data_IF_687086082383
#
_entry.id   IF_687086082383
#
_cell.length_a   1.000
_cell.length_b   1.000
_cell.length_c   1.000
_cell.angle_alpha   90.00
_cell.angle_beta   90.00
_cell.angle_gamma   90.00
#
_symmetry.space_group_name_H-M   'P 1'
#
loop_
_entity.id
_entity.type
_entity.pdbx_description
1 polymer ?
#
# COMPACT_ATOMS: atom_id res chain seq x y z
N UNK A 1 24.62 -40.51 27.89
CA UNK A 1 25.44 -39.38 28.76
C UNK A 1 25.23 -38.08 28.36
N UNK A 2 23.59 -38.04 29.05
CA UNK A 2 23.72 -37.46 30.67
C UNK A 2 23.39 -36.08 30.63
N UNK A 3 22.32 -35.23 30.42
CA UNK A 3 21.56 -35.30 31.54
C UNK A 3 22.52 -33.48 32.13
N UNK A 4 21.61 -32.38 32.25
CA UNK A 4 20.56 -31.92 33.21
C UNK A 4 21.22 -31.07 34.38
N UNK A 5 20.51 -30.30 34.54
CA UNK A 5 20.42 -29.46 35.69
C UNK A 5 21.09 -28.18 35.92
N UNK A 6 20.51 -26.66 35.86
CA UNK A 6 19.62 -26.26 37.25
C UNK A 6 20.78 -25.36 37.50
N UNK A 7 21.07 -24.25 38.16
CA UNK A 7 21.67 -23.10 39.18
C UNK A 7 20.31 -22.13 39.38
N UNK A 8 19.92 -22.35 40.65
CA UNK A 8 19.18 -21.44 41.86
C UNK A 8 20.54 -20.45 41.85
N UNK A 9 19.68 -19.73 42.71
CA UNK A 9 19.76 -18.32 43.19
C UNK A 9 20.87 -19.01 44.92
N UNK A 10 21.80 -17.94 45.34
CA UNK A 10 22.19 -17.80 46.57
C UNK A 10 22.86 -16.43 46.64
N UNK A 11 23.37 -16.23 48.19
CA UNK A 11 22.59 -14.94 48.21
C UNK A 11 23.76 -13.84 49.13
N UNK A 12 23.61 -12.35 49.15
CA UNK A 12 24.25 -11.22 49.79
C UNK A 12 23.39 -10.28 50.42
N UNK A 13 22.88 -10.40 51.74
CA UNK A 13 22.89 -9.66 52.67
C UNK A 13 23.05 -8.02 52.87
N UNK A 14 22.59 -7.04 54.25
CA UNK A 14 21.41 -6.13 54.55
C UNK A 14 22.30 -4.64 54.39
N UNK A 15 21.96 -3.65 53.96
CA UNK A 15 22.08 -2.79 54.21
C UNK A 15 20.93 -1.61 54.97
N UNK A 16 21.24 -1.56 56.33
CA UNK A 16 20.02 -0.78 57.40
C UNK A 16 20.06 0.51 57.01
N UNK A 17 19.21 1.45 56.57
CA UNK A 17 19.20 2.52 57.26
C UNK A 17 17.86 3.47 56.85
N UNK A 18 16.95 3.70 58.16
CA UNK A 18 16.05 4.82 58.21
C UNK A 18 15.31 5.36 56.83
N UNK A 19 14.05 5.08 56.76
CA UNK A 19 13.03 6.47 57.38
C UNK A 19 12.41 7.36 56.52
N UNK A 20 11.40 7.08 56.11
CA UNK A 20 9.80 8.20 56.10
C UNK A 20 9.20 6.99 55.38
N UNK A 21 8.04 7.28 55.67
CA UNK A 21 7.07 6.63 55.91
C UNK A 21 5.57 7.45 54.57
N UNK A 22 5.59 7.24 53.83
CA UNK A 22 4.29 7.68 52.42
C UNK A 22 4.49 6.47 51.65
N UNK A 23 3.52 5.63 51.68
CA UNK A 23 3.56 4.34 50.57
C UNK A 23 2.16 4.07 50.82
N UNK A 24 1.33 4.60 50.82
CA UNK A 24 -0.28 4.04 50.25
C UNK A 24 -1.33 5.25 49.27
N UNK A 25 -0.28 5.37 48.54
CA UNK A 25 -0.98 6.05 47.66
C UNK A 25 -0.98 5.34 45.70
N UNK A 26 -0.50 4.44 45.86
CA UNK A 26 -0.12 4.05 44.10
C UNK A 26 -0.82 2.90 43.80
N UNK A 27 -1.56 1.98 44.72
CA UNK A 27 -2.41 1.04 44.45
C UNK A 27 -3.83 1.33 43.57
N UNK A 28 -4.59 2.26 44.75
CA UNK A 28 -5.55 2.98 44.26
C UNK A 28 -5.94 4.16 43.33
N UNK A 29 -4.78 4.54 43.25
CA UNK A 29 -4.89 5.22 41.90
C UNK A 29 -4.32 4.78 40.62
N UNK A 30 -3.74 3.89 40.70
CA UNK A 30 -3.30 2.99 39.39
C UNK A 30 -4.70 2.44 39.34
N UNK A 31 -5.26 1.37 40.09
CA UNK A 31 -7.44 0.63 40.06
C UNK A 31 -7.69 1.85 39.38
N UNK A 32 -7.75 3.37 40.08
CA UNK A 32 -8.87 4.23 39.60
C UNK A 32 -8.66 4.90 38.38
N UNK A 33 -7.76 5.02 37.91
CA UNK A 33 -7.01 5.40 36.48
C UNK A 33 -7.39 4.00 35.73
N UNK A 34 -7.06 2.85 36.04
CA UNK A 34 -7.36 1.53 35.08
C UNK A 34 -8.96 1.51 34.99
N UNK A 35 -9.77 1.85 36.29
CA UNK A 35 -11.02 1.80 35.97
C UNK A 35 -11.64 3.14 34.77
N UNK A 36 -11.30 3.91 35.24
CA UNK A 36 -11.45 5.30 34.60
C UNK A 36 -11.06 4.81 32.82
N UNK A 37 -9.80 4.25 32.97
CA UNK A 37 -9.58 3.38 31.45
C UNK A 37 -10.59 2.78 30.83
N UNK A 38 -10.59 1.93 31.42
CA UNK A 38 -11.72 0.92 31.27
C UNK A 38 -12.89 1.84 30.80
N UNK A 39 -13.73 2.84 31.54
CA UNK A 39 -15.03 2.90 30.87
C UNK A 39 -14.94 4.09 29.72
N UNK A 40 -13.55 4.88 29.93
CA UNK A 40 -13.48 5.74 28.48
C UNK A 40 -13.57 4.57 27.02
N UNK A 41 -13.10 3.43 27.71
CA UNK A 41 -12.61 2.17 26.32
C UNK A 41 -14.18 2.03 26.27
N UNK A 42 -14.84 1.74 26.85
CA UNK A 42 -16.34 0.99 26.21
C UNK A 42 -17.34 2.37 25.61
N UNK A 43 -16.65 3.63 25.86
CA UNK A 43 -17.23 4.65 25.28
C UNK A 43 -17.27 4.97 23.51
N UNK A 44 -15.59 4.47 23.49
CA UNK A 44 -15.34 5.00 22.37
C UNK A 44 -14.75 3.54 21.33
N UNK A 45 -16.09 3.19 21.18
CA UNK A 45 -16.14 1.41 20.83
C UNK A 45 -16.90 1.73 19.16
N UNK A 46 -16.15 1.17 17.93
CA UNK A 46 -17.10 0.96 16.66
C UNK A 46 -17.88 -0.37 17.15
N UNK A 47 -19.21 -0.28 16.64
CA UNK A 47 -19.38 -1.77 15.64
C UNK A 47 -19.12 -2.74 15.03
N UNK A 48 -19.22 -4.08 15.55
CA UNK A 48 -18.96 -5.14 14.37
C UNK A 48 -19.85 -4.55 12.88
N UNK A 49 -20.63 -4.62 13.03
CA UNK A 49 -21.72 -4.29 11.72
C UNK A 49 -22.01 -2.96 11.90
N UNK A 50 -21.87 -2.40 10.12
CA UNK A 50 -22.32 -1.68 9.57
C UNK A 50 -23.62 -1.13 9.75
N UNK A 51 -24.40 -0.12 9.78
CA UNK A 51 -25.29 0.61 10.01
C UNK A 51 -25.78 0.34 8.37
N UNK A 52 -26.50 -0.41 7.68
CA UNK A 52 -27.13 -0.68 6.43
C UNK A 52 -27.73 0.50 5.83
N UNK A 53 -29.15 1.16 7.20
CA UNK A 53 -29.93 2.11 6.91
C UNK A 53 -28.99 3.53 7.34
N UNK A 54 -28.08 4.11 7.45
CA UNK A 54 -27.34 5.05 7.97
C UNK A 54 -26.39 5.11 6.59
N UNK A 55 -26.38 6.88 5.82
CA UNK A 55 -25.75 7.34 4.67
C UNK A 55 -24.57 8.17 5.83
N UNK A 56 -23.25 8.03 5.50
CA UNK A 56 -22.62 8.14 5.62
C UNK A 56 -22.13 10.05 5.36
N UNK A 57 -21.50 10.89 6.00
CA UNK A 57 -21.82 12.08 5.79
C UNK A 57 -20.03 12.40 4.55
N UNK A 58 -20.48 13.27 4.07
CA UNK A 58 -18.99 13.47 3.06
C UNK A 58 -17.77 14.70 4.04
N UNK A 59 -16.80 13.76 4.15
CA UNK A 59 -15.34 14.88 4.83
C UNK A 59 -14.63 15.35 4.15
N UNK A 60 -15.15 15.43 2.93
CA UNK A 60 -13.63 16.05 1.39
C UNK A 60 -13.51 17.70 1.69
N UNK A 61 -14.29 18.16 2.25
CA UNK A 61 -14.18 19.48 2.55
C UNK A 61 -13.02 19.59 3.46
N UNK A 62 -12.86 18.98 3.91
CA UNK A 62 -12.05 19.14 5.75
C UNK A 62 -10.53 18.16 5.10
N UNK A 63 -10.48 17.94 3.61
CA UNK A 63 -8.94 17.30 3.59
C UNK A 63 -7.77 17.41 3.84
N UNK A 64 -7.79 19.04 3.58
CA UNK A 64 -6.42 19.70 4.05
C UNK A 64 -6.39 19.89 5.84
N UNK A 65 -7.50 19.63 6.50
CA UNK A 65 -7.05 19.75 7.58
C UNK A 65 -7.42 18.92 8.69
N UNK A 66 -7.14 17.80 7.85
CA UNK A 66 -7.71 16.58 8.80
C UNK A 66 -6.55 15.48 8.47
N UNK A 67 -5.66 14.53 9.75
CA UNK A 67 -4.75 14.13 10.18
C UNK A 67 -4.88 12.69 9.33
N UNK A 68 -6.11 12.44 9.05
CA UNK A 68 -6.58 11.07 8.01
C UNK A 68 -7.25 11.37 6.96
N UNK A 69 -7.59 10.57 6.15
CA UNK A 69 -8.06 10.65 5.07
C UNK A 69 -9.95 10.65 5.21
N UNK A 70 -10.43 11.79 4.30
CA UNK A 70 -11.78 11.61 4.63
C UNK A 70 -12.74 10.67 4.28
N UNK A 71 -11.94 9.64 3.19
CA UNK A 71 -13.08 8.70 3.11
C UNK A 71 -13.12 7.71 4.26
N UNK A 72 -11.92 7.50 5.61
CA UNK A 72 -12.22 7.11 6.14
C UNK A 72 -12.82 7.24 7.01
N UNK A 73 -12.97 8.40 7.59
CA UNK A 73 -14.22 8.78 8.24
C UNK A 73 -15.90 8.55 7.87
N UNK A 74 -15.51 8.85 6.64
CA UNK A 74 -17.01 8.24 5.90
C UNK A 74 -17.08 7.03 6.06
N UNK A 75 -16.01 6.23 5.90
CA UNK A 75 -16.13 4.84 6.59
C UNK A 75 -16.27 4.00 7.78
N UNK A 76 -15.77 4.65 8.88
CA UNK A 76 -16.05 4.74 9.99
C UNK A 76 -17.48 4.84 10.47
N UNK A 77 -18.15 6.08 10.07
CA UNK A 77 -19.01 6.15 10.22
C UNK A 77 -20.33 5.68 10.37
N UNK A 78 -20.18 4.92 9.58
CA UNK A 78 -21.47 3.06 9.17
C UNK A 78 -21.30 2.64 10.51
N UNK A 79 -20.11 2.31 11.04
CA UNK A 79 -19.80 1.93 12.02
C UNK A 79 -20.24 2.30 13.66
N UNK A 80 -20.42 4.18 13.84
CA UNK A 80 -20.61 4.37 15.00
C UNK A 80 -21.91 3.35 15.99
N UNK A 81 -21.91 3.65 16.90
CA UNK A 81 -22.52 3.30 17.83
C UNK A 81 -24.35 4.12 17.72
N UNK A 82 -25.41 3.65 17.81
CA UNK A 82 -26.57 4.18 17.59
C UNK A 82 -26.77 5.59 17.74
N UNK A 83 -26.47 5.96 19.37
CA UNK A 83 -26.79 7.29 19.72
C UNK A 83 -25.57 8.33 19.24
N UNK A 84 -24.62 7.53 18.54
CA UNK A 84 -23.61 8.73 17.71
C UNK A 84 -23.91 8.87 16.10
N UNK A 85 -24.67 8.39 15.94
CA UNK A 85 -25.48 8.55 14.27
C UNK A 85 -26.68 9.77 14.07
N UNK A 86 -27.03 9.64 15.39
CA UNK A 86 -28.16 11.12 14.58
C UNK A 86 -27.48 12.64 15.71
N UNK A 87 -25.96 12.17 15.93
CA UNK A 87 -25.14 13.84 16.16
C UNK A 87 -25.21 14.57 15.20
N UNK A 88 -24.29 15.82 15.42
CA UNK A 88 -23.96 16.75 14.62
C UNK A 88 -22.54 16.00 13.88
N UNK A 89 -22.43 16.48 12.55
CA UNK A 89 -21.14 16.24 12.04
C UNK A 89 -20.18 16.15 12.66
N UNK A 90 -19.68 17.30 13.19
CA UNK A 90 -18.67 17.71 13.97
C UNK A 90 -18.53 17.15 15.34
N UNK A 91 -19.49 15.92 15.94
CA UNK A 91 -19.40 15.31 16.84
C UNK A 91 -18.86 13.97 16.42
N UNK A 92 -19.77 13.91 15.59
CA UNK A 92 -19.03 12.40 15.42
C UNK A 92 -17.55 12.14 14.50
N UNK A 93 -16.86 13.44 13.38
CA UNK A 93 -15.96 13.66 13.81
C UNK A 93 -14.88 13.65 14.59
N UNK A 94 -15.04 14.32 15.52
CA UNK A 94 -14.00 14.49 16.88
C UNK A 94 -14.35 13.16 17.68
N UNK A 95 -15.70 12.07 17.32
CA UNK A 95 -15.63 10.45 17.93
C UNK A 95 -14.76 9.80 17.45
N UNK A 96 -15.15 10.30 15.85
CA UNK A 96 -13.91 9.09 15.23
C UNK A 96 -12.47 9.70 14.92
N UNK A 97 -12.20 10.80 15.31
CA UNK A 97 -10.64 11.46 15.74
C UNK A 97 -10.17 10.56 16.56
N UNK A 98 -11.25 10.33 17.51
CA UNK A 98 -10.31 10.13 19.04
C UNK A 98 -9.94 8.68 18.88
N UNK A 99 -11.06 7.76 18.42
CA UNK A 99 -10.90 6.44 17.91
C UNK A 99 -9.67 6.37 17.36
N UNK A 100 -9.08 6.78 16.03
CA UNK A 100 -8.17 6.95 15.06
C UNK A 100 -6.90 7.35 16.17
N UNK A 101 -6.72 8.10 16.87
CA UNK A 101 -5.77 8.85 17.66
C UNK A 101 -5.08 7.77 18.39
N UNK A 102 -6.16 7.27 19.14
CA UNK A 102 -5.55 6.10 19.76
C UNK A 102 -5.05 5.01 19.26
N UNK A 103 -5.09 4.33 18.14
CA UNK A 103 -4.76 3.61 17.71
C UNK A 103 -3.65 3.63 16.83
N UNK A 104 -3.29 5.42 16.37
CA UNK A 104 -2.25 5.48 15.99
C UNK A 104 -1.05 5.71 16.41
N UNK A 105 0.11 4.98 16.47
CA UNK A 105 1.24 5.68 17.49
C UNK A 105 1.84 6.68 17.01
N UNK A 106 2.10 7.33 17.86
CA UNK A 106 2.83 8.82 17.58
C UNK A 106 4.17 8.86 16.88
N UNK A 107 4.58 7.56 16.20
CA UNK A 107 5.83 7.47 15.47
C UNK A 107 5.55 7.57 14.24
N UNK A 108 4.38 6.46 13.91
CA UNK A 108 3.85 6.53 12.80
C UNK A 108 2.95 7.88 12.33
N UNK A 109 2.20 8.93 12.97
CA UNK A 109 1.60 10.05 12.76
C UNK A 109 2.68 10.76 12.29
N UNK A 110 4.22 11.74 13.09
CA UNK A 110 4.93 11.80 12.63
C UNK A 110 5.61 11.12 11.53
N UNK A 111 5.79 9.94 11.23
CA UNK A 111 6.50 9.37 9.75
C UNK A 111 5.65 10.17 8.78
N UNK A 112 4.06 9.74 8.71
CA UNK A 112 2.80 10.37 7.73
C UNK A 112 2.97 11.82 7.42
N UNK A 113 3.21 12.80 8.34
CA UNK A 113 3.34 14.00 8.45
C UNK A 113 4.53 14.53 8.22
N UNK A 114 6.28 13.66 7.97
CA UNK A 114 7.41 14.10 7.61
C UNK A 114 6.51 13.95 5.72
N UNK A 115 6.35 12.41 5.80
CA UNK A 115 6.49 12.61 4.13
C UNK A 115 5.21 13.69 3.36
N UNK A 116 4.25 13.47 4.17
CA UNK A 116 3.51 15.08 3.37
C UNK A 116 4.42 16.21 3.17
N UNK A 117 4.92 16.96 3.93
CA UNK A 117 5.86 17.88 3.83
C UNK A 117 6.99 17.89 2.97
N UNK A 118 7.63 16.26 2.71
CA UNK A 118 8.02 16.40 1.57
C UNK A 118 7.85 16.52 0.49
N UNK A 119 6.64 15.77 0.14
CA UNK A 119 5.88 16.02 -1.02
C UNK A 119 5.28 16.83 -1.40
N UNK A 120 5.07 17.89 -0.42
CA UNK A 120 4.55 19.34 -0.99
C UNK A 120 5.40 20.38 -1.01
N UNK A 121 6.57 19.59 -0.34
CA UNK A 121 8.04 20.58 -1.02
C UNK A 121 8.16 20.12 -2.76
N UNK A 122 8.22 18.81 -2.91
CA UNK A 122 9.19 18.84 -4.34
C UNK A 122 7.66 19.41 -4.97
N UNK A 123 6.56 19.05 -5.11
CA UNK A 123 5.37 19.46 -5.49
C UNK A 123 5.22 21.28 -6.35
N UNK A 124 6.07 21.84 -5.14
CA UNK A 124 5.76 23.03 -5.39
C UNK A 124 7.24 23.48 -6.21
N UNK A 125 8.25 22.91 -6.45
CA UNK A 125 9.49 23.43 -6.62
C UNK A 125 10.27 22.40 -8.24
N UNK A 126 9.35 21.39 -8.12
CA UNK A 126 9.93 20.59 -9.35
C UNK A 126 9.09 21.10 -10.77
N UNK A 127 9.84 21.10 -11.76
CA UNK A 127 8.70 21.64 -13.25
C UNK A 127 8.81 19.99 -13.80
N UNK A 128 7.87 20.13 -14.06
CA UNK A 128 7.74 18.78 -14.73
C UNK A 128 8.15 18.75 -15.87
N UNK A 129 8.80 17.76 -16.66
CA UNK A 129 8.96 17.65 -18.22
C UNK A 129 7.84 17.94 -19.39
N UNK A 130 7.02 16.92 -18.88
CA UNK A 130 5.97 16.74 -19.44
C UNK A 130 4.59 16.28 -19.00
N UNK A 131 3.89 17.70 -18.53
CA UNK A 131 2.52 18.08 -18.19
C UNK A 131 1.65 16.90 -18.63
N UNK A 132 1.28 16.30 -19.89
CA UNK A 132 0.39 15.58 -20.21
C UNK A 132 0.68 14.48 -19.66
N UNK A 133 1.17 13.70 -18.50
CA UNK A 133 1.34 12.65 -18.09
C UNK A 133 0.96 12.88 -17.08
N UNK A 134 0.66 14.17 -16.17
CA UNK A 134 -0.16 14.39 -14.81
C UNK A 134 -1.55 14.48 -15.13
N UNK A 135 -2.11 14.49 -16.30
CA UNK A 135 -3.82 14.24 -16.55
C UNK A 135 -3.84 13.07 -16.98
N UNK A 136 -4.95 12.21 -16.76
CA UNK A 136 -5.17 11.06 -17.65
C UNK A 136 -5.73 11.14 -19.05
N UNK A 137 -5.06 10.97 -19.67
CA UNK A 137 -5.42 11.24 -21.39
C UNK A 137 -5.15 9.96 -22.32
N UNK A 138 -6.31 8.94 -21.98
CA UNK A 138 -6.59 7.36 -21.91
C UNK A 138 -6.28 7.11 -23.62
N UNK A 139 -6.55 7.78 -24.43
CA UNK A 139 -5.88 7.29 -25.63
C UNK A 139 -4.21 8.04 -26.34
N UNK A 140 -3.68 8.72 -25.22
CA UNK A 140 -2.47 8.61 -25.66
C UNK A 140 -1.35 8.01 -24.53
N UNK A 141 -2.24 7.30 -23.66
CA UNK A 141 -1.34 5.74 -22.40
C UNK A 141 -1.73 4.77 -22.72
N UNK A 142 -2.94 4.19 -23.52
CA UNK A 142 -3.38 2.97 -23.80
C UNK A 142 -3.09 2.75 -25.41
N UNK A 143 -3.05 1.61 -25.55
CA UNK A 143 -3.11 0.72 -27.03
C UNK A 143 -5.01 0.61 -27.13
N UNK A 144 -5.04 0.94 -28.50
CA UNK A 144 -6.72 1.27 -28.86
C UNK A 144 -7.11 -0.21 -28.30
N UNK A 145 -6.42 -2.07 -28.38
CA UNK A 145 -7.39 -2.84 -28.24
C UNK A 145 -7.63 -2.88 -26.65
N UNK A 146 -7.03 -2.31 -25.70
CA UNK A 146 -6.98 -2.16 -24.14
C UNK A 146 -8.01 -1.09 -23.87
N UNK A 147 -8.27 -0.03 -24.71
CA UNK A 147 -9.30 0.76 -24.20
C UNK A 147 -10.57 0.49 -24.78
N UNK A 148 -10.95 -0.46 -25.80
CA UNK A 148 -11.93 -1.22 -26.45
C UNK A 148 -12.15 -2.29 -25.51
N UNK A 149 -11.78 -3.05 -24.85
CA UNK A 149 -11.77 -4.40 -23.79
C UNK A 149 -12.44 -3.68 -22.99
N UNK A 150 -11.83 -2.42 -22.18
CA UNK A 150 -11.96 -1.53 -21.00
C UNK A 150 -13.34 -0.68 -21.21
N UNK A 151 -13.65 -0.22 -22.32
CA UNK A 151 -15.15 0.06 -22.61
C UNK A 151 -16.14 -0.42 -22.57
N UNK A 152 -15.84 -1.99 -23.37
CA UNK A 152 -16.93 -3.08 -23.27
C UNK A 152 -17.06 -3.66 -21.64
N UNK A 153 -16.44 -3.74 -20.71
CA UNK A 153 -16.16 -3.99 -19.51
C UNK A 153 -17.33 -5.18 -19.21
N UNK A 154 -16.45 -6.32 -19.92
CA UNK A 154 -17.03 -7.80 -19.71
C UNK A 154 -15.85 -8.56 -19.90
N UNK A 155 -16.18 -9.79 -19.14
CA UNK A 155 -15.06 -10.79 -18.92
C UNK A 155 -14.41 -11.42 -20.41
N UNK A 156 -15.53 -11.34 -21.22
CA UNK A 156 -15.47 -11.62 -22.89
C UNK A 156 -14.10 -10.84 -23.60
N UNK A 157 -14.35 -9.52 -23.12
CA UNK A 157 -13.58 -8.20 -23.52
C UNK A 157 -12.10 -8.53 -23.01
N UNK A 158 -12.42 -8.13 -21.81
CA UNK A 158 -10.90 -8.53 -21.16
C UNK A 158 -10.18 -9.53 -21.68
N UNK A 159 -10.36 -10.91 -21.53
CA UNK A 159 -9.84 -11.65 -22.09
C UNK A 159 -9.69 -12.15 -23.45
N UNK A 160 -10.28 -11.22 -24.47
CA UNK A 160 -9.68 -11.01 -25.81
C UNK A 160 -8.59 -10.48 -26.11
N UNK A 161 -7.73 -9.36 -25.22
CA UNK A 161 -6.58 -9.19 -24.99
C UNK A 161 -5.63 -9.86 -24.34
N UNK A 162 -5.97 -10.58 -23.02
CA UNK A 162 -5.42 -11.36 -22.44
C UNK A 162 -5.06 -12.73 -22.51
N UNK A 163 -3.66 -13.06 -22.19
CA UNK A 163 -3.05 -14.04 -22.32
C UNK A 163 -3.21 -14.73 -20.42
N UNK A 164 -3.51 -15.83 -20.16
CA UNK A 164 -3.21 -16.17 -18.64
C UNK A 164 -1.85 -17.36 -18.94
N UNK A 165 -0.82 -17.40 -18.74
CA UNK A 165 0.15 -18.19 -18.67
C UNK A 165 -0.17 -19.06 -17.27
N UNK A 166 -0.23 -18.95 -16.12
CA UNK A 166 -0.76 -19.60 -15.48
C UNK A 166 -2.37 -18.94 -14.65
N UNK A 167 -2.73 -19.55 -13.52
CA UNK A 167 -4.07 -19.37 -12.97
C UNK A 167 -3.69 -18.14 -12.00
N UNK A 168 -4.43 -17.19 -12.29
CA UNK A 168 -4.53 -16.06 -11.82
C UNK A 168 -2.74 -14.78 -11.91
N UNK A 169 -2.25 -15.29 -12.92
CA UNK A 169 -1.00 -14.35 -13.88
C UNK A 169 -1.52 -13.94 -15.19
N UNK A 170 -2.45 -12.36 -15.44
CA UNK A 170 -2.40 -12.11 -16.43
C UNK A 170 -1.50 -11.34 -17.04
N UNK A 171 -1.30 -11.32 -18.66
CA UNK A 171 -0.79 -10.39 -19.43
C UNK A 171 -1.28 -10.39 -20.82
N UNK A 172 -0.74 -8.46 -21.24
CA UNK A 172 -1.93 -7.95 -22.04
C UNK A 172 -0.52 -7.02 -22.38
N UNK A 173 -0.72 -7.12 -23.74
CA UNK A 173 -0.40 -4.87 -24.12
C UNK A 173 -1.41 -4.04 -23.73
N UNK A 174 -0.83 -3.12 -22.73
CA UNK A 174 -1.30 -2.11 -22.73
C UNK A 174 -0.99 -0.67 -23.25
N UNK A 175 0.33 -0.11 -22.71
CA UNK A 175 0.60 1.18 -22.74
C UNK A 175 1.35 1.00 -24.36
N UNK A 176 1.15 2.25 -24.74
CA UNK A 176 1.49 2.46 -26.15
C UNK A 176 2.89 3.49 -25.75
N UNK A 177 4.10 2.95 -26.81
CA UNK A 177 5.49 2.97 -26.78
C UNK A 177 5.72 4.27 -26.34
N UNK A 178 4.69 5.57 -26.97
CA UNK A 178 5.21 6.75 -26.81
C UNK A 178 4.75 7.27 -25.26
N UNK A 179 3.66 6.70 -24.62
CA UNK A 179 3.54 6.98 -23.31
C UNK A 179 4.67 6.40 -22.40
N UNK A 180 5.06 5.11 -22.47
CA UNK A 180 6.59 4.68 -22.24
C UNK A 180 7.57 5.35 -22.11
N UNK A 181 8.25 5.92 -23.57
CA UNK A 181 8.77 7.02 -23.46
C UNK A 181 9.05 8.25 -22.81
N UNK A 182 7.92 8.94 -22.81
CA UNK A 182 7.78 10.27 -22.19
C UNK A 182 7.83 10.05 -20.54
N UNK A 183 7.43 8.66 -20.06
CA UNK A 183 7.43 8.26 -18.63
C UNK A 183 8.28 8.25 -18.12
N UNK A 184 9.70 7.40 -18.99
CA UNK A 184 10.80 7.30 -18.85
C UNK A 184 11.78 8.62 -18.66
N UNK A 185 11.57 9.41 -19.62
CA UNK A 185 11.95 10.92 -19.90
C UNK A 185 11.57 11.92 -18.39
N UNK A 186 10.38 11.29 -17.84
CA UNK A 186 10.14 12.36 -16.75
C UNK A 186 10.41 11.98 -15.55
N UNK A 187 10.88 10.76 -15.41
CA UNK A 187 11.44 10.18 -14.03
C UNK A 187 12.60 10.22 -13.99
N UNK A 188 13.70 10.27 -15.34
CA UNK A 188 15.12 10.49 -15.09
C UNK A 188 15.03 12.24 -15.27
N UNK A 189 14.29 13.32 -15.49
CA UNK A 189 14.07 14.55 -15.50
C UNK A 189 14.05 14.88 -14.04
N UNK A 190 13.67 14.27 -12.93
CA UNK A 190 12.77 14.00 -11.82
C UNK A 190 14.20 13.59 -10.61
N UNK A 191 14.86 12.49 -11.01
CA UNK A 191 16.00 11.98 -10.32
C UNK A 191 16.97 12.84 -10.50
N UNK A 192 17.31 13.32 -11.52
CA UNK A 192 18.62 14.21 -11.97
C UNK A 192 18.32 15.76 -11.26
N UNK A 193 16.49 16.73 -11.24
CA UNK A 193 16.48 17.32 -9.74
C UNK A 193 16.53 17.30 -9.16
N UNK A 194 16.25 16.22 -8.05
CA UNK A 194 16.19 15.87 -6.73
C UNK A 194 17.79 15.73 -6.80
N UNK A 195 18.71 15.09 -7.44
CA UNK A 195 20.15 14.99 -7.24
C UNK A 195 21.17 16.47 -7.05
N UNK A 196 20.62 17.44 -8.28
CA UNK A 196 20.89 19.27 -8.60
C UNK A 196 20.69 19.66 -7.23
N UNK A 197 19.43 19.58 -6.45
CA UNK A 197 18.74 20.20 -5.47
C UNK A 197 19.33 19.05 -4.03
N UNK A 198 20.01 18.58 -4.28
CA UNK A 198 20.24 17.86 -3.13
C UNK A 198 19.74 17.57 -2.21
N UNK A 199 18.45 17.29 -2.49
CA UNK A 199 17.76 16.40 -1.93
C UNK A 199 17.82 14.74 -2.37
N UNK A 200 16.94 14.25 -0.74
CA UNK A 200 17.33 12.76 -0.55
C UNK A 200 15.99 12.08 -1.64
N UNK A 201 15.85 11.60 -2.49
CA UNK A 201 14.81 10.23 -3.19
C UNK A 201 13.91 9.69 -2.16
N UNK A 202 13.02 9.77 -2.30
CA UNK A 202 12.52 8.29 -1.62
C UNK A 202 12.45 6.87 -2.12
N UNK A 203 12.85 5.95 -1.63
CA UNK A 203 13.39 4.42 -2.49
C UNK A 203 11.39 3.69 -2.68
N UNK A 204 11.47 3.47 -3.66
CA UNK A 204 10.29 3.32 -4.28
C UNK A 204 9.31 1.72 -3.28
N UNK A 205 10.34 1.06 -2.63
CA UNK A 205 9.79 0.33 -1.76
C UNK A 205 11.35 -0.17 -0.75
N UNK A 206 11.19 -1.41 0.26
CA UNK A 206 12.50 -1.47 0.76
C UNK A 206 13.68 -2.91 0.78
N UNK A 207 12.88 -3.17 -0.54
CA UNK A 207 14.11 -4.22 -1.60
C UNK A 207 14.65 -3.39 -2.54
N UNK A 208 13.88 -2.22 -3.18
CA UNK A 208 15.04 -1.61 -4.36
C UNK A 208 15.43 -0.53 -3.96
N UNK A 209 16.60 -0.33 -4.70
CA UNK A 209 17.58 0.83 -4.31
C UNK A 209 17.18 2.12 -5.35
N UNK A 210 17.11 1.44 -6.39
CA UNK A 210 17.01 2.51 -7.76
C UNK A 210 15.29 2.24 -8.42
N UNK A 211 14.98 3.75 -8.57
CA UNK A 211 13.50 4.11 -9.24
C UNK A 211 13.07 5.44 -7.96
N UNK A 212 11.90 5.48 -8.30
CA UNK A 212 10.91 6.92 -8.14
C UNK A 212 9.64 6.35 -7.89
N UNK A 213 9.09 7.18 -6.32
CA UNK A 213 7.68 6.99 -6.11
C UNK A 213 6.82 8.02 -6.84
N UNK A 214 6.08 7.80 -7.51
CA UNK A 214 5.39 8.51 -8.79
C UNK A 214 4.56 9.74 -7.98
N UNK A 215 3.80 9.08 -6.44
CA UNK A 215 2.99 10.07 -6.12
C UNK A 215 3.74 11.13 -5.00
N UNK A 216 5.13 10.94 -4.76
CA UNK A 216 5.98 12.20 -4.55
C UNK A 216 5.98 13.09 -5.47
N UNK A 217 6.46 13.65 -6.68
CA UNK A 217 6.26 14.80 -7.73
C UNK A 217 5.29 14.38 -8.33
N UNK A 218 3.97 14.25 -8.53
CA UNK A 218 2.68 14.84 -9.11
C UNK A 218 1.79 13.97 -9.38
N UNK A 219 2.43 12.46 -9.32
CA UNK A 219 1.09 11.79 -10.25
C UNK A 219 -0.08 10.84 -9.44
N UNK A 220 -0.17 11.33 -8.38
CA UNK A 220 -1.81 10.55 -7.58
C UNK A 220 -2.99 10.66 -8.07
N UNK A 221 -2.97 11.70 -8.53
CA UNK A 221 -4.23 12.17 -9.19
C UNK A 221 -4.50 11.03 -10.57
N UNK A 222 -3.44 10.56 -11.27
CA UNK A 222 -3.49 10.19 -12.42
C UNK A 222 -3.41 8.70 -12.04
N UNK A 223 -2.42 8.50 -11.43
CA UNK A 223 -2.82 6.83 -10.63
C UNK A 223 -3.86 6.29 -10.02
N UNK A 224 -4.59 7.49 -9.61
CA UNK A 224 -5.94 7.07 -8.49
C UNK A 224 -6.95 6.53 -10.11
N UNK A 225 -6.90 7.68 -11.34
CA UNK A 225 -7.52 7.62 -12.13
C UNK A 225 -7.65 6.24 -13.28
N UNK A 226 -5.99 5.68 -13.23
CA UNK A 226 -5.52 4.41 -13.24
C UNK A 226 -5.93 3.37 -12.82
N UNK A 227 -5.89 3.62 -11.59
CA UNK A 227 -6.79 2.14 -10.63
C UNK A 227 -7.86 2.14 -10.86
N UNK A 228 -8.97 2.89 -10.84
CA UNK A 228 -10.26 2.92 -10.69
C UNK A 228 -10.94 2.88 -12.05
N UNK A 229 -10.14 3.62 -12.69
CA UNK A 229 -11.01 3.41 -14.31
C UNK A 229 -10.63 2.14 -15.06
N UNK A 230 -9.42 1.91 -14.96
CA UNK A 230 -8.86 0.53 -15.27
C UNK A 230 -8.39 -1.01 -14.79
N UNK A 231 -7.88 -0.79 -13.56
CA UNK A 231 -7.58 -1.91 -13.28
C UNK A 231 -8.47 -2.42 -11.95
N UNK A 232 -9.60 -1.50 -11.16
CA UNK A 232 -10.82 -1.72 -10.69
C UNK A 232 -11.53 -2.75 -11.63
N UNK A 233 -11.99 -2.46 -12.50
CA UNK A 233 -12.82 -3.18 -13.68
C UNK A 233 -12.54 -4.74 -13.98
N UNK A 234 -10.84 -4.61 -14.28
CA UNK A 234 -10.57 -5.84 -14.71
C UNK A 234 -10.39 -6.61 -13.44
N UNK A 235 -9.73 -6.35 -12.27
CA UNK A 235 -9.55 -6.79 -10.71
C UNK A 235 -10.88 -7.52 -10.10
N UNK A 236 -12.25 -6.63 -10.60
CA UNK A 236 -13.30 -7.09 -9.81
C UNK A 236 -13.93 -8.51 -10.89
N UNK A 237 -13.01 -9.07 -11.95
CA UNK A 237 -13.73 -10.23 -12.61
C UNK A 237 -12.48 -11.49 -12.37
N UNK A 238 -11.24 -10.88 -12.66
CA UNK A 238 -9.98 -12.20 -12.30
C UNK A 238 -9.74 -12.13 -11.33
N UNK A 239 -9.69 -11.25 -10.03
CA UNK A 239 -9.33 -11.08 -8.57
C UNK A 239 -10.21 -10.70 -7.25
N UNK A 240 -11.87 -11.75 -7.62
CA UNK A 240 -12.93 -11.44 -6.15
C UNK A 240 -12.25 -11.73 -5.22
N UNK A 241 -11.47 -12.81 -5.44
CA UNK A 241 -11.08 -13.48 -3.96
C UNK A 241 -10.10 -13.14 -3.08
N UNK A 242 -9.93 -11.43 -3.77
CA UNK A 242 -8.49 -10.66 -2.90
C UNK A 242 -9.54 -9.44 -2.90
N UNK A 243 -10.70 -9.38 -3.23
CA UNK A 243 -11.74 -7.98 -3.08
C UNK A 243 -10.89 -7.28 -4.31
N UNK A 244 -10.72 -7.85 -5.19
CA UNK A 244 -10.96 -6.90 -6.81
C UNK A 244 -11.58 -5.72 -7.10
N UNK A 245 -12.84 -5.87 -6.47
CA UNK A 245 -13.67 -4.87 -6.68
C UNK A 245 -14.33 -3.54 -5.83
N UNK A 246 -12.94 -3.19 -4.83
CA UNK A 246 -13.58 -2.85 -3.30
C UNK A 246 -12.04 -2.17 -3.12
N UNK A 247 -10.98 -1.84 -4.16
CA UNK A 247 -9.57 -1.43 -4.28
C UNK A 247 -9.78 0.27 -3.95
N UNK A 248 -8.94 0.49 -3.32
CA UNK A 248 -9.47 2.42 -2.92
C UNK A 248 -7.96 3.17 -2.70
N UNK A 249 -7.10 2.37 -2.53
CA UNK A 249 -5.36 3.07 -2.53
C UNK A 249 -4.54 2.08 -3.54
N UNK A 250 -3.80 3.66 -3.58
CA UNK A 250 -2.46 2.71 -4.63
C UNK A 250 -1.00 2.98 -3.99
N UNK A 251 0.09 2.56 -4.19
CA UNK A 251 1.51 2.93 -4.27
C UNK A 251 1.89 2.52 -5.90
N UNK A 252 1.92 3.63 -6.22
CA UNK A 252 2.76 3.91 -7.72
C UNK A 252 4.19 3.82 -7.94
N UNK A 253 4.62 3.30 -8.65
CA UNK A 253 6.40 3.68 -8.10
C UNK A 253 6.91 2.69 -9.85
N UNK A 254 8.36 3.62 -9.87
CA UNK A 254 8.99 2.86 -11.16
C UNK A 254 10.14 2.43 -10.21
N UNK A 255 10.69 1.18 -10.87
CA UNK A 255 11.99 0.72 -10.44
C UNK A 255 12.66 0.10 -11.64
N UNK A 256 14.20 0.62 -11.46
CA UNK A 256 15.30 0.41 -12.15
C UNK A 256 16.51 -1.34 -11.90
N UNK A 257 16.27 -1.52 -13.02
CA UNK A 257 17.37 -2.56 -13.05
C UNK A 257 18.43 -2.53 -13.90
N UNK A 258 19.62 -3.26 -14.01
CA UNK A 258 20.79 -2.84 -14.85
C UNK A 258 22.12 -3.19 -14.30
N UNK A 259 23.48 -2.73 -14.78
CA UNK A 259 24.43 -2.87 -14.20
C UNK A 259 25.02 -1.95 -13.20
N UNK A 260 24.57 -0.89 -13.39
CA UNK A 260 24.55 0.35 -12.43
C UNK A 260 23.67 0.36 -11.33
N UNK A 261 22.69 -0.56 -11.45
CA UNK A 261 20.94 -0.29 -10.70
C UNK A 261 21.42 -1.32 -9.91
N UNK A 262 19.50 -2.06 -9.58
CA UNK A 262 19.97 -2.92 -9.11
C UNK A 262 19.44 -4.15 -10.18
N UNK A 263 20.69 -5.65 -9.72
CA UNK A 263 20.31 -6.40 -10.78
C UNK A 263 19.19 -7.14 -10.85
N UNK A 264 18.82 -7.58 -10.07
CA UNK A 264 17.73 -8.63 -9.68
C UNK A 264 17.08 -8.25 -8.42
N UNK A 265 16.26 -8.65 -8.37
CA UNK A 265 15.17 -9.19 -6.70
C UNK A 265 14.85 -10.30 -6.55
N UNK A 266 15.03 -10.71 -5.30
CA UNK A 266 15.12 -11.78 -4.72
C UNK A 266 13.54 -12.32 -4.71
N UNK A 267 13.26 -13.80 -3.93
CA UNK A 267 12.21 -14.00 -3.70
C UNK A 267 11.16 -13.44 -2.58
N UNK A 268 9.90 -12.77 -3.08
CA UNK A 268 8.79 -11.82 -1.98
C UNK A 268 7.26 -12.45 -3.07
N UNK A 269 6.63 -11.06 -1.93
CA UNK A 269 5.30 -11.10 -1.93
C UNK A 269 5.55 -9.18 -2.29
N UNK A 270 4.23 -9.37 -2.87
CA UNK A 270 3.93 -7.39 -2.61
C UNK A 270 2.80 -7.33 -1.63
N UNK A 271 3.04 -6.26 -1.44
CA UNK A 271 2.26 -5.40 0.03
C UNK A 271 0.88 -4.95 -0.84
N UNK A 272 0.12 -5.89 -1.46
CA UNK A 272 -0.74 -5.72 -2.38
C UNK A 272 -1.95 -6.41 -2.18
N UNK A 273 -3.20 -6.12 -2.68
CA UNK A 273 -4.41 -6.95 -3.14
C UNK A 273 -3.89 -7.49 -4.52
N UNK A 274 -3.69 -6.37 -5.19
CA UNK A 274 -3.36 -6.44 -6.70
C UNK A 274 -2.44 -5.68 -7.01
N UNK A 275 -1.48 -6.18 -7.76
CA UNK A 275 -0.21 -5.98 -8.27
C UNK A 275 -0.40 -5.82 -10.30
N UNK A 276 -0.41 -4.56 -10.25
CA UNK A 276 -0.09 -4.27 -11.71
C UNK A 276 1.45 -3.76 -12.11
N UNK A 277 2.22 -4.75 -13.11
CA UNK A 277 3.95 -4.37 -13.34
C UNK A 277 4.26 -4.48 -15.10
N UNK A 278 4.29 -2.69 -15.38
CA UNK A 278 4.15 -2.59 -16.76
C UNK A 278 5.82 -2.50 -17.01
N UNK A 279 6.05 -2.70 -18.49
CA UNK A 279 7.35 -3.09 -18.51
C UNK A 279 7.53 -1.46 -19.35
N UNK A 280 8.10 -0.41 -19.11
CA UNK A 280 7.98 1.01 -19.57
C UNK A 280 9.31 1.40 -20.53
N UNK A 281 9.99 -0.28 -21.25
CA UNK A 281 11.01 -0.29 -22.21
C UNK A 281 12.53 0.06 -21.63
N UNK A 282 13.39 0.43 -22.35
CA UNK A 282 14.77 0.28 -22.68
C UNK A 282 15.13 -1.27 -23.19
N UNK A 283 16.16 -0.58 -23.93
CA UNK A 283 17.27 -2.35 -24.64
C UNK A 283 17.75 -3.18 -23.34
N UNK A 284 17.52 -3.93 -22.91
CA UNK A 284 17.94 -4.80 -22.41
C UNK A 284 17.95 -6.73 -22.01
N UNK A 285 18.30 -7.62 -21.58
CA UNK A 285 18.46 -8.60 -21.84
C UNK A 285 18.56 -9.33 -19.94
N UNK A 286 17.77 -10.28 -20.05
CA UNK A 286 17.93 -11.35 -18.63
C UNK A 286 16.15 -10.10 -18.23
N UNK A 287 16.72 -10.17 -16.83
CA UNK A 287 15.57 -9.49 -15.87
C UNK A 287 13.71 -10.31 -16.12
N UNK A 288 14.70 -11.41 -16.77
CA UNK A 288 12.53 -12.80 -15.89
C UNK A 288 12.22 -12.18 -15.28
N UNK A 289 10.98 -12.22 -15.26
CA UNK A 289 9.92 -12.58 -13.90
C UNK A 289 9.59 -14.15 -13.56
N UNK A 290 10.23 -14.07 -12.40
CA UNK A 290 9.96 -15.59 -12.04
C UNK A 290 8.60 -16.11 -10.89
N UNK A 291 7.87 -16.74 -11.41
CA UNK A 291 6.27 -17.05 -10.40
C UNK A 291 6.39 -18.19 -9.73
N UNK A 292 5.84 -19.02 -8.33
CA UNK A 292 5.96 -19.55 -7.57
C UNK A 292 4.49 -20.19 -7.13
N UNK A 293 3.69 -19.77 -7.69
CA UNK A 293 2.19 -19.95 -7.00
C UNK A 293 1.87 -18.77 -5.65
N UNK A 294 1.13 -18.69 -5.10
CA UNK A 294 0.14 -18.23 -4.08
C UNK A 294 0.41 -19.01 -2.80
N UNK A 295 0.59 -18.18 -1.55
CA UNK A 295 0.44 -18.89 -0.41
C UNK A 295 -0.02 -18.25 1.14
N UNK A 296 -0.52 -18.53 1.77
CA UNK A 296 -0.65 -18.13 2.88
C UNK A 296 0.57 -17.22 3.71
N UNK A 297 0.26 -16.28 4.76
CA UNK A 297 1.72 -15.86 5.23
C UNK A 297 2.45 -16.79 6.22
N UNK A 298 1.68 -17.75 6.81
CA UNK A 298 2.24 -19.03 7.48
C UNK A 298 2.92 -19.54 6.43
N UNK A 299 2.74 -19.97 4.91
CA UNK A 299 3.19 -21.10 4.39
C UNK A 299 4.18 -20.18 3.32
N UNK A 300 4.04 -19.30 3.23
CA UNK A 300 5.00 -18.36 2.26
C UNK A 300 6.15 -18.87 1.52
N UNK A 301 6.74 -19.36 2.83
CA UNK A 301 8.20 -20.06 2.19
C UNK A 301 8.18 -21.36 1.93
N UNK A 302 7.02 -22.27 1.98
CA UNK A 302 7.11 -23.78 0.94
C UNK A 302 7.25 -23.92 -0.26
N UNK A 303 7.38 -24.80 -0.35
CA UNK A 303 8.08 -25.65 -1.51
C UNK A 303 7.23 -24.85 -2.91
N UNK A 304 7.56 -24.80 -4.14
CA UNK A 304 6.84 -24.52 -5.12
C UNK A 304 6.47 -26.07 -5.53
N UNK A 305 5.34 -26.20 -6.25
CA UNK A 305 4.95 -27.41 -7.36
C UNK A 305 5.79 -27.13 -8.70
N UNK A 306 5.57 -28.10 -9.92
CA UNK A 306 5.90 -27.59 -10.75
C UNK A 306 5.16 -27.09 -11.43
N UNK A 307 3.92 -27.20 -11.58
CA UNK A 307 2.58 -26.39 -12.41
C UNK A 307 2.70 -24.92 -11.96
N UNK A 308 3.49 -24.91 -10.77
CA UNK A 308 3.52 -23.49 -10.06
C UNK A 308 4.70 -22.18 -11.02
N UNK A 309 5.73 -23.02 -11.77
CA UNK A 309 6.89 -22.71 -11.89
C UNK A 309 6.73 -21.56 -13.06
N UNK A 310 6.19 -20.44 -13.33
CA UNK A 310 6.47 -19.50 -14.27
C UNK A 310 7.73 -19.07 -14.72
N UNK A 311 8.49 -18.79 -15.65
CA UNK A 311 9.10 -17.94 -15.58
C UNK A 311 8.41 -16.65 -16.96
N UNK A 312 8.64 -15.42 -16.41
CA UNK A 312 7.86 -14.54 -17.84
C UNK A 312 8.65 -13.68 -17.88
N UNK A 313 9.14 -13.53 -19.37
CA UNK A 313 10.23 -12.65 -20.48
C UNK A 313 9.33 -11.22 -20.41
N UNK A 314 9.62 -9.76 -20.06
CA UNK A 314 8.94 -8.67 -20.08
C UNK A 314 9.40 -8.25 -21.73
N UNK A 315 7.94 -7.67 -21.70
CA UNK A 315 7.89 -6.85 -23.52
C UNK A 315 7.55 -5.51 -22.75
N UNK A 316 8.28 -4.54 -23.61
CA UNK A 316 7.78 -3.08 -23.25
C UNK A 316 6.41 -2.77 -23.96
N UNK A 317 5.63 -2.04 -23.11
CA UNK A 317 4.25 -1.74 -22.97
C UNK A 317 3.50 -2.65 -22.38
N UNK A 318 4.03 -3.98 -22.23
CA UNK A 318 3.46 -5.12 -21.49
C UNK A 318 3.29 -5.07 -20.14
N UNK A 319 2.09 -5.39 -20.02
CA UNK A 319 1.73 -5.51 -18.56
C UNK A 319 1.46 -7.20 -17.37
N UNK A 320 2.06 -7.41 -16.75
CA UNK A 320 1.29 -8.31 -15.90
C UNK A 320 0.61 -8.24 -14.35
N UNK A 321 -0.49 -8.94 -14.73
CA UNK A 321 -1.03 -8.25 -13.48
C UNK A 321 -1.35 -9.57 -12.87
N UNK A 322 -1.18 -9.70 -11.68
CA UNK A 322 -1.27 -10.92 -10.41
C UNK A 322 -1.51 -10.18 -9.18
N UNK A 323 -2.10 -11.29 -8.69
CA UNK A 323 -2.32 -11.29 -6.98
C UNK A 323 -1.18 -10.69 -6.06
N UNK A 324 -0.69 -9.82 -5.09
CA UNK A 324 0.21 -9.37 -4.88
C UNK A 324 1.07 -10.46 -3.92
N UNK A 325 0.01 -11.52 -3.42
CA UNK A 325 0.24 -12.79 -2.79
C UNK A 325 0.95 -13.85 -3.54
N UNK A 326 0.93 -13.73 -4.56
CA UNK A 326 1.33 -14.22 -5.57
C UNK A 326 3.36 -14.01 -5.58
N UNK A 327 3.92 -15.71 -4.72
CA UNK A 327 5.14 -15.47 -4.39
C UNK A 327 6.22 -15.49 -5.63
N UNK A 328 6.95 -14.69 -6.21
CA UNK A 328 7.43 -13.89 -6.83
C UNK A 328 8.89 -13.29 -7.04
N UNK A 329 9.49 -12.90 -8.39
CA UNK A 329 11.13 -12.20 -8.18
C UNK A 329 11.46 -11.64 -9.64
N UNK A 330 12.37 -11.17 -9.70
CA UNK A 330 13.38 -11.30 -10.46
C UNK A 330 14.62 -11.39 -11.32
N UNK A 331 14.79 -12.31 -12.04
CA UNK A 331 16.31 -12.66 -12.79
C UNK A 331 16.77 -11.35 -12.67
N UNK A 332 18.27 -11.61 -12.62
CA UNK A 332 19.44 -10.39 -13.27
C UNK A 332 19.14 -10.15 -14.49
N UNK A 333 19.32 -8.90 -14.55
CA UNK A 333 19.09 -7.83 -16.32
C UNK A 333 21.00 -8.03 -16.52
N UNK A 334 21.15 -9.20 -17.62
CA UNK A 334 22.61 -9.40 -18.05
C UNK A 334 22.89 -8.25 -18.94
N UNK A 335 22.38 -7.72 -19.26
CA UNK A 335 22.86 -6.34 -20.37
C UNK A 335 21.54 -5.06 -20.46
N UNK A 336 21.77 -4.03 -20.81
CA UNK A 336 21.56 -2.55 -20.79
C UNK A 336 20.49 -2.11 -19.44
N UNK A 337 19.41 -1.66 -19.46
CA UNK A 337 18.65 -1.29 -18.21
C UNK A 337 17.53 -1.52 -18.52
N UNK A 338 16.64 -2.15 -17.32
CA UNK A 338 15.27 -2.37 -17.54
C UNK A 338 14.04 -1.48 -16.32
N UNK A 339 13.52 -1.28 -16.73
CA UNK A 339 12.63 -0.08 -16.34
C UNK A 339 10.93 -0.55 -16.28
N UNK A 340 10.60 -0.67 -14.91
CA UNK A 340 8.87 -0.99 -15.33
C UNK A 340 8.29 0.05 -14.13
N UNK A 341 7.20 0.15 -14.27
CA UNK A 341 5.98 0.60 -13.44
C UNK A 341 5.26 -0.26 -12.80
N UNK A 342 5.26 0.13 -11.35
CA UNK A 342 4.58 -0.82 -10.64
C UNK A 342 3.15 0.10 -9.68
N UNK A 343 2.42 -0.96 -9.87
CA UNK A 343 0.95 0.25 -8.92
C UNK A 343 0.31 -1.18 -8.03
N UNK A 344 0.64 -1.15 -6.81
CA UNK A 344 0.41 -1.86 -5.84
C UNK A 344 -0.97 -1.11 -5.50
N UNK A 345 -2.17 -1.95 -5.88
CA UNK A 345 -3.51 -1.78 -5.55
C UNK A 345 -3.96 -2.67 -4.22
N UNK A 346 -4.54 -1.51 -3.11
CA UNK A 346 -5.25 -2.22 -1.95
C UNK A 346 -6.21 -1.61 -1.74
N UNK A 347 -7.07 -2.14 -1.00
CA UNK A 347 -8.21 -2.18 0.08
C UNK A 347 -7.66 -1.54 1.59
N UNK A 348 -7.44 -0.07 1.59
CA UNK A 348 -6.95 0.58 2.56
C UNK A 348 -7.88 0.71 3.50
N UNK A 349 -9.31 1.14 3.23
CA UNK A 349 -10.43 1.50 3.69
C UNK A 349 -10.91 0.26 4.89
N UNK A 350 -11.29 -0.42 3.90
CA UNK A 350 -11.89 -1.85 4.81
C UNK A 350 -10.67 -2.64 5.47
N UNK A 351 -9.20 -2.96 5.22
CA UNK A 351 -9.01 -3.26 6.32
C UNK A 351 -8.41 -2.60 7.49
N UNK A 352 -8.33 -0.87 7.28
CA UNK A 352 -7.63 -0.07 8.43
C UNK A 352 -9.37 -0.22 9.24
N UNK A 353 -10.71 0.14 8.98
CA UNK A 353 -11.66 -0.03 10.11
C UNK A 353 -12.01 -1.48 10.40
N UNK A 354 -10.99 -2.46 9.48
CA UNK A 354 -11.49 -4.05 10.25
C UNK A 354 -10.41 -4.31 11.31
N UNK A 355 -8.83 -3.84 11.20
CA UNK A 355 -7.98 -3.60 11.95
C UNK A 355 -8.40 -2.71 13.24
N UNK A 356 -9.26 -2.04 13.37
CA UNK A 356 -9.34 -1.06 14.07
C UNK A 356 -10.68 -1.94 15.59
N UNK A 357 -11.43 -2.73 14.28
CA UNK A 357 -12.56 -2.76 15.17
C UNK A 357 -11.67 -4.49 15.94
N UNK A 358 -11.31 -5.36 15.27
CA UNK A 358 -10.16 -6.14 16.33
C UNK A 358 -9.31 -6.08 16.88
N UNK A 359 -8.53 -4.62 16.75
CA UNK A 359 -8.02 -4.28 17.94
C UNK A 359 -8.63 -4.34 19.34
N UNK A 360 -10.13 -3.72 18.77
CA UNK A 360 -11.39 -3.24 20.28
C UNK A 360 -11.80 -4.49 20.84
N UNK A 361 -11.67 -5.51 20.27
CA UNK A 361 -12.59 -6.56 20.64
C UNK A 361 -11.29 -7.86 21.28
N UNK A 362 -10.02 -7.73 21.01
CA UNK A 362 -8.87 -8.50 21.18
C UNK A 362 -8.73 -7.55 22.90
#
# INVERSE_FOLDING_TARGET
MEASVDRRKQPRAPTAGNGNANGVASAAAEEEEGELEEEEEEKLRLRLRANENHKPESYEDLQMQLEFSPLLFSSLEQYLPFNMLHVSRELKLQYMRQILLRYSPEGERARVKRHKEYRQKIILNYQPLHRELYTMHEANFFVPSFLKAIAENTEESFRSIMAEPSPGIYTFEMLQPRFCELLLSEVENFERWVHEKKLRIMRPNTMNRYGAVLDDFGFETMLEKLMEGFICPISRVFFPEVGGSTLDSHHGFVVEYGVNRDVELGFHVDDSEVTLNVCLGKQFSGGTLFFRGVRCDEHVHSESQPEEIIDYSHVPGHAVLHRGRHRHGARATTSGQRVNLLLWCRRYLFLCVYSLKNLQDA
#
